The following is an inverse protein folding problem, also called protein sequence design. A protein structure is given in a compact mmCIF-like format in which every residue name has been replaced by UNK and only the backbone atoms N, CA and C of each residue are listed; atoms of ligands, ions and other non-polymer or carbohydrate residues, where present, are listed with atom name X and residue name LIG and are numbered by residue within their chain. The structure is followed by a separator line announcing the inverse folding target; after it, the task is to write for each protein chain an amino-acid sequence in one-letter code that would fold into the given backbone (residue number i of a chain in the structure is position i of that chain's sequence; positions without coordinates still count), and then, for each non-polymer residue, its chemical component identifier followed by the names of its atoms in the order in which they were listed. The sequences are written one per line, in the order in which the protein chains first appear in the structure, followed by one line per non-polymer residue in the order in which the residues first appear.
data_IF_941708764955
#
_entry.id   IF_941708764955
#
_cell.length_a   1.000
_cell.length_b   1.000
_cell.length_c   1.000
_cell.angle_alpha   90.00
_cell.angle_beta   90.00
_cell.angle_gamma   90.00
#
_symmetry.space_group_name_H-M   'P 1'
#
loop_
_entity.id
_entity.type
_entity.pdbx_description
1 polymer ?
#
# COMPACT_ATOMS: atom_id res chain seq x y z
N UNK A 1 2.93 -3.08 -22.02
CA UNK A 1 3.75 -1.89 -21.63
C UNK A 1 4.82 -1.95 -21.56
N UNK A 2 5.67 -2.37 -20.78
CA UNK A 2 7.71 -2.27 -21.03
C UNK A 2 7.76 -2.57 -22.81
N UNK A 3 7.31 -3.18 -23.21
CA UNK A 3 7.79 -3.68 -25.02
C UNK A 3 6.96 -3.18 -25.62
N UNK A 4 5.73 -2.32 -25.25
CA UNK A 4 4.72 -1.65 -25.92
C UNK A 4 5.62 -0.54 -26.46
N UNK A 5 6.16 0.24 -25.28
CA UNK A 5 6.61 1.54 -25.15
C UNK A 5 8.03 1.67 -25.06
N UNK A 6 8.91 0.27 -25.28
CA UNK A 6 10.22 0.43 -25.18
C UNK A 6 10.66 0.96 -24.26
N UNK A 7 10.05 0.53 -22.73
CA UNK A 7 10.59 1.98 -21.82
C UNK A 7 11.66 1.72 -21.57
N UNK A 8 12.52 0.16 -21.73
CA UNK A 8 13.82 0.05 -21.15
C UNK A 8 14.66 -0.34 -22.66
N UNK A 9 14.26 0.14 -23.51
CA UNK A 9 14.96 -0.28 -24.81
C UNK A 9 14.24 -1.05 -25.53
N UNK A 10 14.12 -1.46 -26.48
CA UNK A 10 14.27 -2.70 -27.60
C UNK A 10 13.69 -3.94 -26.96
N UNK A 11 14.64 -4.49 -25.93
CA UNK A 11 14.65 -6.23 -25.51
C UNK A 11 14.24 -5.55 -24.04
N UNK A 12 13.17 -6.54 -23.61
CA UNK A 12 13.15 -6.23 -22.34
C UNK A 12 13.41 -6.98 -21.56
N UNK A 13 13.72 -6.31 -20.12
CA UNK A 13 14.59 -7.23 -19.39
C UNK A 13 14.28 -8.64 -18.86
N UNK A 14 14.93 -9.46 -18.88
CA UNK A 14 14.55 -10.55 -18.85
C UNK A 14 14.13 -11.21 -17.08
N UNK A 15 14.51 -10.41 -16.09
CA UNK A 15 13.61 -10.63 -14.90
C UNK A 15 12.43 -9.98 -14.73
N UNK A 16 11.88 -8.84 -15.45
CA UNK A 16 10.89 -8.72 -15.46
C UNK A 16 9.57 -9.29 -15.47
N UNK A 17 10.19 -10.43 -16.21
CA UNK A 17 9.07 -11.54 -16.93
C UNK A 17 8.62 -12.62 -15.85
N UNK A 18 9.64 -12.50 -14.88
CA UNK A 18 9.63 -13.45 -13.97
C UNK A 18 8.87 -12.86 -12.85
N UNK A 19 7.52 -13.85 -12.25
CA UNK A 19 6.34 -13.18 -11.27
C UNK A 19 6.89 -13.23 -10.36
N UNK A 20 6.52 -12.43 -9.35
CA UNK A 20 6.82 -11.99 -7.98
C UNK A 20 8.36 -11.27 -7.76
N UNK A 21 9.24 -10.94 -8.78
CA UNK A 21 10.26 -10.78 -8.36
C UNK A 21 10.28 -9.42 -7.74
N UNK A 22 9.70 -8.85 -8.18
CA UNK A 22 8.72 -7.23 -7.66
C UNK A 22 8.43 -7.38 -6.15
N UNK A 23 8.77 -7.20 -4.91
CA UNK A 23 8.35 -7.01 -3.59
C UNK A 23 7.48 -5.92 -3.35
N UNK A 24 6.78 -5.84 -1.98
CA UNK A 24 5.72 -5.14 -1.52
C UNK A 24 6.66 -4.17 -0.75
N UNK A 25 8.07 -4.40 -0.36
CA UNK A 25 9.06 -3.18 0.84
C UNK A 25 9.89 -2.77 -0.77
N UNK A 26 9.90 -3.12 -1.92
CA UNK A 26 10.81 -2.65 -3.03
C UNK A 26 9.59 -1.38 -3.83
N UNK A 27 8.88 -1.71 -3.68
CA UNK A 27 7.43 -1.04 -4.35
C UNK A 27 7.22 0.76 -3.59
N UNK A 28 7.40 0.05 -1.99
CA UNK A 28 7.11 0.75 -1.07
C UNK A 28 8.36 1.78 -1.04
N UNK A 29 9.89 1.68 -1.77
CA UNK A 29 11.02 2.41 -1.19
C UNK A 29 10.86 2.99 -2.57
N UNK A 30 10.36 2.49 -3.98
CA UNK A 30 10.26 3.25 -5.20
C UNK A 30 9.51 4.70 -5.01
N UNK A 31 7.98 4.47 -3.90
CA UNK A 31 7.15 5.00 -4.11
C UNK A 31 7.30 5.90 -2.84
N UNK A 32 8.09 6.14 -1.87
CA UNK A 32 8.34 6.77 -1.25
C UNK A 32 9.76 7.36 -1.95
N UNK A 33 10.19 7.59 -2.54
CA UNK A 33 11.75 8.27 -3.06
C UNK A 33 11.14 9.31 -3.46
N UNK A 34 11.67 10.81 -2.51
CA UNK A 34 11.54 12.04 -3.38
C UNK A 34 12.86 13.02 -3.94
N UNK A 35 13.45 11.93 -4.46
CA UNK A 35 15.09 12.80 -5.02
C UNK A 35 14.35 13.23 -6.51
N UNK A 36 14.30 14.31 -6.67
CA UNK A 36 14.18 15.14 -7.81
C UNK A 36 14.52 13.99 -9.27
N UNK A 37 15.45 12.90 -9.23
CA UNK A 37 15.74 12.13 -10.36
C UNK A 37 15.65 10.75 -10.18
N UNK A 38 14.46 10.32 -9.27
CA UNK A 38 14.44 9.43 -8.91
C UNK A 38 15.30 8.11 -8.45
N UNK A 39 16.24 8.76 -7.29
CA UNK A 39 17.64 7.65 -7.58
C UNK A 39 17.24 6.53 -6.81
N UNK A 40 16.34 5.90 -5.92
CA UNK A 40 15.50 4.86 -5.02
C UNK A 40 15.34 3.85 -5.90
N UNK A 41 14.29 5.01 -6.90
CA UNK A 41 13.55 3.87 -8.28
C UNK A 41 15.08 3.27 -9.24
N UNK A 42 15.78 4.25 -9.34
CA UNK A 42 16.84 3.60 -10.44
C UNK A 42 17.75 2.54 -9.78
N UNK A 43 17.86 2.85 -8.35
CA UNK A 43 19.04 1.74 -7.42
C UNK A 43 17.94 0.34 -7.59
N UNK A 44 16.29 0.19 -7.15
CA UNK A 44 15.80 -0.71 -7.26
C UNK A 44 15.54 -1.27 -8.35
N UNK A 45 15.43 -0.48 -9.67
CA UNK A 45 15.46 -1.11 -10.99
C UNK A 45 17.11 -1.84 -11.73
N UNK A 46 18.13 -0.95 -10.99
CA UNK A 46 19.25 -2.19 -11.15
C UNK A 46 19.23 -3.17 -10.56
N UNK A 47 19.36 -3.59 -9.16
CA UNK A 47 19.32 -4.41 -8.07
C UNK A 47 18.32 -5.62 -8.20
N UNK A 48 17.16 -4.74 -8.47
CA UNK A 48 16.24 -6.02 -8.96
C UNK A 48 15.68 -6.35 -10.44
N UNK A 49 16.07 -5.67 -11.27
CA UNK A 49 15.47 -6.30 -12.75
C UNK A 49 17.12 -5.96 -13.38
N UNK A 50 18.13 -5.68 -13.16
CA UNK A 50 19.21 -5.52 -13.66
C UNK A 50 19.05 -4.65 -14.95
N UNK A 51 18.45 -3.29 -14.26
CA UNK A 51 18.25 -2.36 -15.81
C UNK A 51 19.46 -1.55 -15.50
N UNK A 52 20.35 -1.20 -15.94
CA UNK A 52 21.93 0.03 -15.19
C UNK A 52 21.57 1.15 -15.95
N UNK A 53 20.75 1.56 -16.89
CA UNK A 53 20.76 2.83 -17.99
C UNK A 53 18.97 3.44 -18.36
N UNK A 54 18.45 3.51 -16.72
CA UNK A 54 16.82 3.76 -17.37
C UNK A 54 16.79 5.47 -17.29
N UNK A 55 15.93 6.04 -18.19
CA UNK A 55 16.15 7.60 -18.32
C UNK A 55 14.94 7.87 -16.97
N UNK A 56 14.69 8.97 -16.94
CA UNK A 56 14.27 10.15 -15.61
C UNK A 56 13.18 9.82 -16.32
N UNK A 57 12.15 9.89 -17.54
CA UNK A 57 10.74 9.62 -17.74
C UNK A 57 10.42 8.79 -17.19
N UNK A 58 11.34 7.66 -17.46
CA UNK A 58 11.05 5.77 -17.23
C UNK A 58 10.84 5.82 -15.97
N UNK A 59 11.80 6.31 -14.79
CA UNK A 59 11.91 6.27 -13.35
C UNK A 59 10.78 7.28 -12.80
N UNK A 60 10.01 8.18 -13.39
CA UNK A 60 8.65 9.05 -13.11
C UNK A 60 7.73 8.15 -13.70
N UNK A 61 7.49 7.01 -14.42
CA UNK A 61 6.34 6.51 -14.61
C UNK A 61 6.62 5.05 -13.80
N UNK A 62 8.05 4.83 -13.68
CA UNK A 62 7.39 3.52 -12.41
C UNK A 62 6.95 4.49 -10.87
N UNK A 63 7.57 5.89 -10.68
CA UNK A 63 6.79 6.37 -9.81
C UNK A 63 4.94 6.26 -9.88
N UNK A 64 4.63 7.18 -11.00
CA UNK A 64 3.60 7.14 -11.31
C UNK A 64 2.57 5.48 -11.45
N UNK A 65 2.76 4.33 -11.50
CA UNK A 65 2.63 3.02 -11.46
C UNK A 65 2.47 2.98 -10.48
N UNK A 66 3.50 2.71 -9.65
CA UNK A 66 3.60 2.51 -7.72
C UNK A 66 2.19 3.47 -7.51
N UNK A 67 2.33 4.55 -7.47
CA UNK A 67 0.99 5.88 -6.89
C UNK A 67 -0.21 5.04 -7.29
N UNK A 68 -0.60 5.06 -8.37
CA UNK A 68 -1.76 4.29 -9.12
C UNK A 68 -1.73 3.04 -8.47
N UNK A 69 -1.43 2.29 -7.87
CA UNK A 69 -1.48 0.22 -7.89
C UNK A 69 -1.53 0.83 -6.08
N UNK A 70 -0.91 1.76 -5.40
CA UNK A 70 -0.75 1.50 -4.22
C UNK A 70 -2.61 2.41 -3.55
N UNK A 71 -2.68 3.51 -4.27
CA UNK A 71 -3.63 4.26 -3.90
C UNK A 71 -5.04 2.93 -3.96
N UNK A 72 -4.94 2.81 -5.67
CA UNK A 72 -6.26 1.37 -5.64
C UNK A 72 -6.26 0.42 -4.78
N UNK A 73 -5.09 -0.03 -4.11
CA UNK A 73 -5.34 -0.73 -2.66
C UNK A 73 -5.61 -0.53 -1.92
N UNK A 74 -5.56 0.79 -1.37
CA UNK A 74 -6.13 1.65 -0.03
C UNK A 74 -7.09 2.10 -0.28
N UNK A 75 -8.17 2.12 -0.92
CA UNK A 75 -9.29 2.71 -1.77
C UNK A 75 -10.13 1.50 -1.42
N UNK A 76 -9.63 0.26 -1.93
CA UNK A 76 -10.42 -0.90 -2.07
C UNK A 76 -10.41 -1.76 -0.04
N UNK A 77 -9.47 -1.33 0.05
CA UNK A 77 -9.63 -1.93 1.63
C UNK A 77 -10.37 -0.92 2.69
N UNK A 78 -10.08 0.45 2.24
CA UNK A 78 -10.85 1.22 2.99
C UNK A 78 -12.20 1.18 2.64
N UNK A 79 -13.14 0.60 1.37
CA UNK A 79 -14.43 0.07 1.02
C UNK A 79 -14.89 -0.91 1.67
N UNK A 80 -13.85 -1.94 1.61
CA UNK A 80 -13.87 -3.00 2.75
C UNK A 80 -14.11 -3.02 4.05
N UNK A 81 -13.53 -1.95 4.95
CA UNK A 81 -13.87 -1.64 5.77
C UNK A 81 -15.21 -1.24 6.48
N UNK A 82 -14.99 0.36 5.75
CA UNK A 82 -16.75 0.73 5.70
C UNK A 82 -17.85 -0.15 5.41
N UNK A 83 -17.05 -1.21 4.70
CA UNK A 83 -18.63 -2.23 4.32
C UNK A 83 -18.58 -2.92 5.52
N UNK A 84 -17.74 -3.90 6.25
CA UNK A 84 -17.99 -3.87 7.29
C UNK A 84 -18.58 -3.00 8.46
N UNK A 85 -18.15 -2.17 8.62
CA UNK A 85 -18.84 -1.13 10.10
C UNK A 85 -20.15 -0.80 9.50
N UNK A 86 -20.47 -0.60 8.06
CA UNK A 86 -22.04 -0.33 8.16
C UNK A 86 -22.48 -1.30 8.14
N UNK A 87 -22.41 -2.70 7.71
CA UNK A 87 -22.52 -4.07 8.06
C UNK A 87 -23.51 -4.37 9.26
N UNK A 88 -22.75 -4.22 9.92
CA UNK A 88 -23.17 -4.01 11.87
C UNK A 88 -23.74 -2.87 12.04
N UNK A 89 -24.33 -1.93 11.23
CA UNK A 89 -25.19 -0.60 11.82
C UNK A 89 -24.29 0.07 12.67
N UNK A 90 -23.35 0.21 12.97
CA UNK A 90 -21.73 1.20 13.70
C UNK A 90 -21.99 2.52 13.28
N UNK A 91 -22.02 2.65 11.58
CA UNK A 91 -21.14 4.48 11.46
C UNK A 91 -21.63 5.12 12.16
N UNK A 92 -22.86 5.08 12.68
CA UNK A 92 -23.66 6.64 12.89
C UNK A 92 -24.35 6.27 14.51
N UNK A 93 -23.68 5.04 15.02
CA UNK A 93 -24.17 5.02 16.85
C UNK A 93 -23.25 4.54 17.84
N UNK A 94 -21.76 4.60 17.08
CA UNK A 94 -20.72 4.53 17.97
C UNK A 94 -19.50 4.80 17.46
N UNK A 95 -18.69 4.43 18.13
CA UNK A 95 -17.36 4.59 17.81
C UNK A 95 -16.35 3.21 17.28
N UNK A 96 -15.57 3.19 16.53
CA UNK A 96 -15.06 1.87 15.53
C UNK A 96 -13.89 1.95 15.51
N UNK A 97 -12.97 1.29 16.43
CA UNK A 97 -11.86 1.46 16.31
C UNK A 97 -11.66 0.18 15.54
N UNK A 98 -10.86 0.12 14.40
CA UNK A 98 -10.16 -0.83 13.47
C UNK A 98 -8.88 -1.12 13.51
N UNK A 99 -8.08 -2.16 14.20
CA UNK A 99 -6.62 -2.33 14.66
C UNK A 99 -6.41 -3.39 13.04
N UNK A 100 -5.41 -2.33 12.54
CA UNK A 100 -4.64 -2.78 11.20
C UNK A 100 -3.13 -3.70 11.45
N UNK A 101 -3.45 -4.69 11.44
CA UNK A 101 -1.83 -5.19 11.30
C UNK A 101 -1.10 -5.85 9.69
N UNK A 102 0.33 -5.49 9.59
CA UNK A 102 0.80 -6.42 8.55
C UNK A 102 2.10 -5.46 7.86
N UNK A 103 3.09 -5.17 7.32
CA UNK A 103 3.84 -4.61 6.66
C UNK A 103 3.84 -3.64 5.53
N UNK A 104 2.69 -3.45 4.75
CA UNK A 104 2.02 -2.76 3.98
C UNK A 104 1.59 -1.69 5.06
N UNK A 105 0.76 -1.42 5.76
CA UNK A 105 0.04 -0.86 6.86
C UNK A 105 1.45 0.05 7.34
N UNK A 106 2.33 -1.14 8.16
CA UNK A 106 3.05 -0.89 9.01
C UNK A 106 4.29 0.71 8.49
N UNK A 107 4.73 0.03 7.26
CA UNK A 107 5.88 0.47 6.51
C UNK A 107 5.98 1.48 5.48
N UNK A 108 4.55 1.36 4.97
CA UNK A 108 4.53 1.73 3.69
C UNK A 108 3.86 3.46 3.89
N UNK A 109 4.02 4.39 4.09
CA UNK A 109 3.08 5.26 4.65
C UNK A 109 2.24 6.39 3.83
N UNK A 110 2.61 5.99 2.37
CA UNK A 110 1.59 6.71 1.68
C UNK A 110 0.81 5.65 1.06
N UNK A 111 0.73 4.82 1.34
CA UNK A 111 -0.22 3.26 1.50
C UNK A 111 -1.29 3.83 2.48
N UNK A 112 -0.68 3.82 3.80
CA UNK A 112 -1.50 4.28 4.92
C UNK A 112 -2.56 5.74 4.72
N UNK A 113 -1.46 6.28 3.99
CA UNK A 113 -2.54 7.72 4.45
C UNK A 113 -3.39 7.55 3.20
N UNK A 114 -3.27 7.51 2.08
CA UNK A 114 -4.50 6.77 0.94
C UNK A 114 -5.46 5.97 1.97
N UNK A 115 -5.20 5.00 2.35
CA UNK A 115 -6.26 4.54 3.47
C UNK A 115 -6.95 5.15 4.38
N UNK A 116 -6.40 6.43 4.94
CA UNK A 116 -6.85 7.13 6.10
C UNK A 116 -7.76 8.63 4.98
N UNK A 117 -7.19 8.38 4.10
CA UNK A 117 -7.93 9.63 3.19
C UNK A 117 -9.05 9.17 2.44
N UNK A 118 -9.16 7.96 2.22
CA UNK A 118 -9.97 7.54 1.20
C UNK A 118 -11.46 7.09 2.25
N UNK A 119 -10.97 6.27 3.43
CA UNK A 119 -12.18 6.59 4.35
C UNK A 119 -12.51 7.44 5.41
N UNK A 120 -12.30 8.75 5.20
CA UNK A 120 -12.56 10.31 5.53
C UNK A 120 -13.34 10.77 4.33
N UNK A 121 -13.00 10.99 2.85
CA UNK A 121 -13.86 10.99 1.62
C UNK A 121 -14.62 9.85 1.52
N UNK A 122 -15.31 8.50 1.77
CA UNK A 122 -16.05 8.02 2.08
C UNK A 122 -17.29 8.24 3.03
N UNK A 123 -16.78 8.52 4.07
CA UNK A 123 -17.81 9.06 5.24
C UNK A 123 -18.06 10.69 5.08
N UNK A 124 -17.47 11.04 4.51
CA UNK A 124 -17.42 12.42 4.72
C UNK A 124 -17.29 13.16 6.37
N UNK A 125 -16.90 14.72 6.48
CA UNK A 125 -16.96 15.29 7.88
C UNK A 125 -17.85 14.65 8.95
N UNK A 126 -19.23 14.38 8.44
CA UNK A 126 -19.65 14.13 9.69
C UNK A 126 -19.95 12.52 10.18
N UNK A 127 -18.76 11.56 9.88
CA UNK A 127 -19.07 10.02 10.19
C UNK A 127 -17.64 9.81 9.98
N UNK A 128 -17.15 10.64 10.13
CA UNK A 128 -15.55 10.55 9.42
C UNK A 128 -14.64 10.10 10.78
N UNK A 129 -15.32 10.66 12.15
CA UNK A 129 -14.36 10.50 13.94
C UNK A 129 -15.53 9.32 14.35
N UNK A 130 -15.99 8.55 13.40
CA UNK A 130 -17.00 7.27 14.02
C UNK A 130 -15.94 6.22 13.52
N UNK A 131 -14.63 6.15 12.69
CA UNK A 131 -13.99 5.11 12.22
C UNK A 131 -12.25 5.64 12.45
N UNK A 132 -12.20 5.00 13.37
CA UNK A 132 -10.41 4.90 13.51
C UNK A 132 -9.51 3.79 13.53
N UNK A 133 -8.55 5.00 12.44
CA UNK A 133 -7.66 2.91 11.90
C UNK A 133 -6.38 3.48 13.08
N UNK A 134 -6.14 2.09 13.96
CA UNK A 134 -4.56 2.23 14.31
C UNK A 134 -3.98 0.69 13.79
N UNK A 135 -3.01 1.19 14.19
CA UNK A 135 -2.01 -0.53 14.13
C UNK A 135 -1.71 -1.06 15.35
N UNK A 136 -2.18 -2.68 15.18
CA UNK A 136 -1.96 -3.18 16.03
C UNK A 136 -0.76 -3.68 16.92
N UNK A 137 -0.91 -3.25 18.20
CA UNK A 137 0.73 -3.71 18.72
C UNK A 137 1.18 -4.86 19.82
N UNK A 138 0.30 -5.99 19.15
CA UNK A 138 0.44 -7.07 20.16
C UNK A 138 0.48 -8.68 19.18
N UNK A 139 0.60 -8.12 17.81
CA UNK A 139 0.78 -9.23 16.85
C UNK A 139 -0.81 -10.76 16.89
N UNK A 140 -0.13 -11.74 16.30
CA UNK A 140 -1.11 -12.86 16.96
C UNK A 140 -0.55 -13.99 17.91
N UNK A 141 0.35 -13.62 18.53
CA UNK A 141 0.83 -14.16 19.65
C UNK A 141 0.17 -13.52 21.01
N UNK A 142 0.05 -12.59 20.95
CA UNK A 142 -0.75 -11.79 21.96
C UNK A 142 -2.22 -12.37 22.44
N UNK A 143 -2.98 -11.72 20.64
CA UNK A 143 -4.36 -12.45 21.01
C UNK A 143 -4.99 -13.65 21.11
N UNK A 144 -3.81 -14.73 20.73
CA UNK A 144 -4.05 -16.17 21.43
C UNK A 144 -4.16 -16.49 22.53
N UNK A 145 -3.47 -15.62 23.56
CA UNK A 145 -3.57 -15.57 24.85
C UNK A 145 -4.60 -14.99 25.08
N UNK A 146 -5.21 -14.27 24.96
CA UNK A 146 -6.12 -13.05 25.01
C UNK A 146 -7.15 -14.51 24.98
N UNK A 147 -7.70 -14.94 23.94
CA UNK A 147 -8.44 -15.54 23.60
C UNK A 147 -8.28 -17.17 24.53
N UNK A 148 -7.27 -17.55 24.76
CA UNK A 148 -7.47 -18.73 25.68
C UNK A 148 -7.70 -18.56 26.98
N UNK A 149 -7.30 -17.09 27.66
CA UNK A 149 -7.77 -16.21 28.70
C UNK A 149 -9.02 -16.44 28.95
N UNK A 150 -9.50 -16.08 27.66
CA UNK A 150 -11.27 -15.49 27.54
C UNK A 150 -11.98 -16.89 27.68
N UNK A 151 -11.76 -17.92 27.41
CA UNK A 151 -12.51 -19.48 27.79
C UNK A 151 -12.22 -20.08 28.83
N UNK A 152 -14.12 -20.27 28.91
CA UNK A 152 -14.13 -20.59 30.65
C UNK A 152 -13.68 -21.92 30.64
#
# INVERSE_FOLDING_TARGET
MAQESALFGDIVPPKLAIPYTLRSPDMAAMHQDTSEDYEIIDEKLGEIFEITNSTTMARELVAEICDVVAERGARLVGAGIIGIVKKLDRLSNRISIITVEGGVYEHYRVFRNYLHSSVWEMLGDELSDNVIIEHSHGGSGASSIYIAASQP
#
